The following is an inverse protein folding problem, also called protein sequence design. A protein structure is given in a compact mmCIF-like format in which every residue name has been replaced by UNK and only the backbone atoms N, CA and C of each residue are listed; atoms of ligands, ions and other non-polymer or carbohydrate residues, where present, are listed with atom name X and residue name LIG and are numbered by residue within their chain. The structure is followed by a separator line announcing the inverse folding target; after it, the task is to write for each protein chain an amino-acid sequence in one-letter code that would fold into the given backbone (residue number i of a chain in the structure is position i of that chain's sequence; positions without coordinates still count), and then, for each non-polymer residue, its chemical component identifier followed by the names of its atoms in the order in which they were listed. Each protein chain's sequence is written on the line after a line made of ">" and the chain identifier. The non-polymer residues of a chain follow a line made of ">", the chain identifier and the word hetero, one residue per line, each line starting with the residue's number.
data_IF_340673999619
#
_entry.id   IF_340673999619
#
_cell.length_a   1.000
_cell.length_b   1.000
_cell.length_c   1.000
_cell.angle_alpha   90.00
_cell.angle_beta   90.00
_cell.angle_gamma   90.00
#
_symmetry.space_group_name_H-M   'P 1'
#
loop_
_entity.id
_entity.type
_entity.pdbx_description
1 polymer ?
#
# COMPACT_ATOMS: atom_id res chain seq x y z
N UNK A 1 -6.16 -20.07 6.72
CA UNK A 1 -4.66 -19.98 5.79
C UNK A 1 -4.28 -19.14 4.59
N UNK A 2 -2.99 -18.92 4.45
CA UNK A 2 -2.50 -18.47 3.39
C UNK A 2 -2.14 -19.29 2.08
N UNK A 3 -2.81 -18.98 0.97
CA UNK A 3 -2.88 -19.91 -0.01
C UNK A 3 -1.09 -19.67 0.12
N UNK A 4 -0.69 -20.65 -1.03
CA UNK A 4 0.90 -20.56 -1.42
C UNK A 4 1.47 -19.38 -2.39
N UNK A 5 0.21 -19.59 -3.28
CA UNK A 5 0.31 -18.00 -4.01
C UNK A 5 0.87 -16.55 -3.62
N UNK A 6 0.08 -16.24 -1.93
CA UNK A 6 0.05 -15.24 -1.27
C UNK A 6 1.54 -15.56 -0.78
N UNK A 7 1.82 -16.88 0.05
CA UNK A 7 3.13 -16.63 0.62
C UNK A 7 4.66 -16.42 -0.10
N UNK A 8 4.19 -17.01 -0.99
CA UNK A 8 5.59 -16.95 -2.78
C UNK A 8 5.37 -15.40 -2.87
N UNK A 9 4.53 -14.69 -3.10
CA UNK A 9 4.37 -13.08 -2.84
C UNK A 9 5.07 -12.35 -1.83
N UNK A 10 4.85 -12.79 -0.80
CA UNK A 10 5.63 -11.89 0.66
C UNK A 10 7.05 -12.78 0.69
N UNK A 11 7.26 -13.62 0.52
CA UNK A 11 8.91 -13.88 0.19
C UNK A 11 9.61 -12.94 -0.69
N UNK A 12 8.72 -13.14 -2.03
CA UNK A 12 9.42 -11.85 -2.84
C UNK A 12 9.15 -10.24 -2.29
N UNK A 13 8.55 -9.99 -1.66
CA UNK A 13 8.24 -8.68 -1.29
C UNK A 13 9.44 -8.35 -0.08
N UNK A 14 9.41 -9.42 0.97
CA UNK A 14 11.22 -9.98 1.74
C UNK A 14 12.49 -9.68 1.14
N UNK A 15 12.32 -9.90 0.18
CA UNK A 15 13.81 -10.78 -0.75
C UNK A 15 13.87 -9.22 -1.37
N UNK A 16 13.02 -8.22 -1.82
CA UNK A 16 13.28 -7.05 -2.57
C UNK A 16 13.56 -6.11 -1.22
N UNK A 17 12.48 -6.18 -0.30
CA UNK A 17 12.89 -4.93 0.16
C UNK A 17 14.70 -5.46 1.18
N UNK A 18 14.99 -6.26 1.60
CA UNK A 18 15.92 -6.73 1.86
C UNK A 18 17.54 -6.48 0.77
N UNK A 19 16.97 -6.03 -0.68
CA UNK A 19 18.03 -5.63 -1.24
C UNK A 19 18.17 -4.39 -1.87
N UNK A 20 16.81 -3.74 -1.30
CA UNK A 20 16.78 -2.19 -0.96
C UNK A 20 17.86 -1.67 0.27
N UNK A 21 17.32 -2.65 1.00
CA UNK A 21 17.66 -2.38 2.59
C UNK A 21 19.46 -1.97 2.53
N UNK A 22 19.90 -3.26 1.98
CA UNK A 22 21.48 -3.21 1.46
C UNK A 22 21.96 -2.38 0.52
N UNK A 23 21.42 -1.77 0.15
CA UNK A 23 22.14 -0.33 -0.02
C UNK A 23 21.40 0.81 0.52
N UNK A 24 21.56 1.14 1.85
CA UNK A 24 21.03 2.39 2.58
C UNK A 24 22.53 2.45 2.78
N UNK A 25 22.50 3.83 3.65
CA UNK A 25 21.87 5.22 2.92
C UNK A 25 21.71 5.52 1.64
N UNK A 26 20.23 5.58 1.26
CA UNK A 26 20.21 6.29 -0.21
C UNK A 26 20.48 7.78 -0.02
N UNK A 27 20.93 7.99 -1.01
CA UNK A 27 21.27 9.57 -1.32
C UNK A 27 19.94 10.45 -0.93
N UNK A 28 19.46 12.01 -0.09
CA UNK A 28 18.61 12.32 -0.21
C UNK A 28 17.76 12.94 -1.40
N UNK A 29 18.61 12.70 -2.45
CA UNK A 29 18.07 13.65 -3.74
C UNK A 29 16.94 12.35 -3.94
N UNK A 30 17.10 11.03 -4.18
CA UNK A 30 16.57 9.98 -4.78
C UNK A 30 15.56 10.25 -3.67
N UNK A 31 15.64 10.01 -2.23
CA UNK A 31 14.56 9.82 -1.01
C UNK A 31 13.40 10.92 -1.60
N UNK A 32 13.80 12.33 -1.61
CA UNK A 32 13.15 13.47 -1.82
C UNK A 32 11.82 13.00 -3.08
N UNK A 33 12.74 12.73 -3.91
CA UNK A 33 11.92 12.54 -5.09
C UNK A 33 11.08 11.45 -5.37
N UNK A 34 11.49 10.46 -4.70
CA UNK A 34 10.58 8.87 -4.72
C UNK A 34 9.73 9.59 -3.69
N UNK A 35 10.05 10.14 -2.19
CA UNK A 35 8.82 10.94 -1.40
C UNK A 35 7.40 11.37 -2.40
N UNK A 36 8.00 12.66 -2.91
CA UNK A 36 7.33 13.53 -3.83
C UNK A 36 6.17 13.00 -4.40
N UNK A 37 6.64 11.91 -5.76
CA UNK A 37 6.05 11.01 -6.08
C UNK A 37 5.09 9.55 -5.61
N UNK A 38 5.24 9.33 -4.47
CA UNK A 38 4.58 8.49 -3.40
C UNK A 38 3.21 9.36 -3.38
N UNK A 39 3.58 10.81 -2.50
CA UNK A 39 2.61 11.69 -1.78
C UNK A 39 1.75 11.81 -2.92
N UNK A 40 2.31 12.14 -4.10
CA UNK A 40 1.30 12.57 -4.92
C UNK A 40 0.19 11.79 -5.87
N UNK A 41 1.00 10.24 -5.86
CA UNK A 41 0.28 9.10 -6.53
C UNK A 41 -0.55 8.62 -5.35
N UNK A 42 -0.42 8.72 -3.99
CA UNK A 42 -1.23 8.00 -3.21
C UNK A 42 -2.29 9.23 -2.83
N UNK A 43 -1.88 10.57 -2.90
CA UNK A 43 -3.14 11.31 -2.68
C UNK A 43 -4.08 11.30 -3.81
N UNK A 44 -3.72 11.34 -5.00
CA UNK A 44 -4.41 11.32 -6.25
C UNK A 44 -5.08 9.73 -6.24
N UNK A 45 -4.73 8.70 -6.26
CA UNK A 45 -5.29 7.62 -6.47
C UNK A 45 -6.13 7.60 -5.07
N UNK A 46 -6.19 7.90 -3.83
CA UNK A 46 -6.66 7.31 -3.14
C UNK A 46 -7.82 8.36 -2.65
N UNK A 47 -8.11 9.57 -3.00
CA UNK A 47 -9.09 10.46 -3.48
C UNK A 47 -9.97 9.90 -4.88
N UNK A 48 -9.20 9.76 -5.92
CA UNK A 48 -10.12 9.19 -6.88
C UNK A 48 -10.34 7.75 -6.70
N UNK A 49 -10.40 6.90 -6.19
CA UNK A 49 -10.87 5.91 -5.52
C UNK A 49 -12.82 5.92 -5.12
N UNK A 50 -12.33 7.46 -4.06
CA UNK A 50 -13.70 7.83 -3.29
C UNK A 50 -14.48 8.99 -4.72
N UNK A 51 -14.16 8.99 -5.74
CA UNK A 51 -15.18 9.86 -6.71
C UNK A 51 -14.94 11.21 -6.92
N UNK A 52 -13.47 11.59 -6.33
CA UNK A 52 -12.34 13.09 -6.77
C UNK A 52 -12.25 13.05 -8.00
N UNK A 53 -12.80 14.52 -8.46
CA UNK A 53 -12.70 14.65 -9.93
C UNK A 53 -11.12 15.17 -10.66
N UNK A 54 -10.45 15.67 -9.83
CA UNK A 54 -9.04 16.54 -9.90
C UNK A 54 -8.19 14.74 -10.59
N UNK A 55 -7.67 15.22 -12.05
CA UNK A 55 -6.47 14.34 -12.35
C UNK A 55 -5.23 14.16 -11.86
N UNK A 56 -4.50 13.54 -12.01
CA UNK A 56 -3.02 13.34 -11.56
C UNK A 56 -2.21 15.03 -11.18
N UNK A 57 -2.11 15.30 -12.73
CA UNK A 57 -1.92 16.78 -13.17
C UNK A 57 -2.69 18.16 -12.32
N UNK A 58 -3.75 18.11 -11.84
CA UNK A 58 -4.53 18.68 -11.48
C UNK A 58 -4.01 18.61 -9.57
N UNK A 59 -4.47 17.37 -9.49
CA UNK A 59 -3.80 17.17 -7.93
C UNK A 59 -2.40 17.50 -7.94
N UNK A 60 -0.96 17.38 -8.59
CA UNK A 60 0.18 17.76 -8.41
C UNK A 60 -0.14 19.77 -8.16
N UNK A 61 -0.54 20.36 -9.19
CA UNK A 61 -0.27 21.70 -8.68
C UNK A 61 -0.96 22.29 -7.61
N UNK A 62 -2.13 21.49 -7.15
CA UNK A 62 -3.20 21.74 -5.89
C UNK A 62 -1.98 21.77 -5.00
N UNK A 63 -1.04 20.04 -4.79
CA UNK A 63 -0.11 19.82 -3.77
C UNK A 63 1.25 20.66 -3.78
N UNK A 64 1.68 21.13 -4.85
CA UNK A 64 2.69 22.04 -4.88
C UNK A 64 2.63 23.26 -5.25
N UNK A 65 1.76 24.55 -5.96
CA UNK A 65 1.55 25.48 -6.30
C UNK A 65 0.39 26.29 -5.27
N UNK A 66 -0.62 25.55 -4.59
CA UNK A 66 -1.73 25.79 -4.33
C UNK A 66 -2.72 26.17 -4.98
N UNK A 67 -2.24 25.99 -6.43
CA UNK A 67 -3.24 26.07 -7.40
C UNK A 67 -4.60 25.43 -7.85
N UNK A 68 -5.88 26.02 -7.97
CA UNK A 68 -7.02 25.44 -8.09
C UNK A 68 -7.10 25.75 -9.07
N UNK A 69 -8.16 24.60 -10.06
CA UNK A 69 -8.12 24.53 -11.56
C UNK A 69 -9.59 24.60 -12.01
N UNK A 70 -10.22 25.59 -13.25
CA UNK A 70 -11.37 26.03 -13.17
C UNK A 70 -12.72 24.77 -13.28
N UNK A 71 -13.46 25.52 -12.90
CA UNK A 71 -14.28 24.20 -12.84
C UNK A 71 -14.59 22.90 -12.10
N UNK A 72 -13.64 23.09 -11.48
CA UNK A 72 -13.34 21.92 -10.01
C UNK A 72 -13.92 22.24 -8.74
N UNK A 73 -14.86 21.00 -7.89
CA UNK A 73 -15.54 21.57 -6.47
C UNK A 73 -14.22 22.20 -5.46
N UNK A 74 -14.56 23.02 -5.25
CA UNK A 74 -13.23 23.13 -4.30
C UNK A 74 -12.95 21.91 -3.01
N UNK A 75 -14.12 21.34 -2.61
CA UNK A 75 -14.30 19.83 -2.05
C UNK A 75 -12.97 18.75 -2.42
N UNK A 76 -12.57 19.04 -3.51
CA UNK A 76 -11.69 18.02 -4.15
C UNK A 76 -10.06 18.40 -4.35
N UNK A 77 -10.03 19.56 -3.72
CA UNK A 77 -9.16 20.04 -3.86
C UNK A 77 -8.73 20.35 -2.09
N UNK A 78 -9.94 20.37 -1.08
CA UNK A 78 -9.58 19.99 0.25
C UNK A 78 -9.35 18.75 0.44
N UNK A 79 -10.07 18.10 0.00
CA UNK A 79 -9.65 16.70 0.14
C UNK A 79 -8.20 15.74 -0.16
N UNK A 80 -7.55 16.32 -1.52
CA UNK A 80 -6.21 16.63 -1.54
C UNK A 80 -5.25 16.60 -0.47
N UNK A 81 -5.49 18.61 -0.48
CA UNK A 81 -4.54 19.02 0.65
C UNK A 81 -4.38 18.39 2.38
N UNK A 82 -5.89 17.53 2.24
CA UNK A 82 -5.86 16.65 4.19
C UNK A 82 -5.51 15.59 3.73
N UNK A 83 -5.76 14.63 2.62
CA UNK A 83 -5.00 13.75 2.57
C UNK A 83 -2.97 13.91 2.67
N UNK A 84 -2.84 15.05 1.85
CA UNK A 84 -1.27 15.17 2.06
C UNK A 84 -0.61 15.49 3.24
N UNK A 85 -1.32 16.23 3.73
CA UNK A 85 -1.62 16.42 5.63
C UNK A 85 -1.66 15.34 6.37
N UNK A 86 -2.81 13.91 6.57
CA UNK A 86 -2.72 13.18 6.95
C UNK A 86 -1.27 12.20 6.32
N UNK A 87 -0.93 12.01 5.23
CA UNK A 87 0.12 11.05 5.35
C UNK A 87 1.56 11.47 5.76
N UNK A 88 1.57 12.94 5.93
CA UNK A 88 2.69 13.32 6.46
C UNK A 88 2.71 13.25 8.16
N UNK A 89 0.88 13.23 8.89
CA UNK A 89 1.32 12.64 10.15
C UNK A 89 1.21 11.28 10.15
N UNK A 90 1.09 10.38 9.10
CA UNK A 90 1.51 9.43 9.43
C UNK A 90 2.82 9.00 9.33
N UNK A 91 3.42 9.64 8.39
CA UNK A 91 4.84 9.35 8.32
C UNK A 91 5.50 9.56 9.99
N UNK A 92 5.38 10.47 10.18
CA UNK A 92 5.69 11.23 11.94
C UNK A 92 5.30 10.09 13.07
N UNK A 93 3.86 9.22 12.76
CA UNK A 93 3.51 8.25 13.70
C UNK A 93 4.49 7.38 13.45
N UNK A 94 4.82 7.20 11.86
CA UNK A 94 5.51 5.79 12.05
C UNK A 94 7.06 5.67 12.43
N UNK A 95 7.59 6.82 12.51
CA UNK A 95 8.71 7.00 13.49
C UNK A 95 8.76 7.01 14.83
N UNK A 96 7.84 7.36 15.56
CA UNK A 96 7.43 6.94 17.00
C UNK A 96 7.36 5.64 17.53
N UNK A 97 8.23 5.39 18.71
CA UNK A 97 8.24 3.43 18.87
C UNK A 97 6.91 3.16 19.50
N UNK A 98 5.72 4.04 19.88
CA UNK A 98 4.63 3.87 20.52
C UNK A 98 3.96 2.69 19.50
N UNK A 99 2.87 2.03 20.29
CA UNK A 99 2.40 1.20 19.52
C UNK A 99 0.67 2.14 18.91
N UNK A 100 0.45 1.31 17.54
CA UNK A 100 -0.92 2.53 16.99
C UNK A 100 -1.73 2.06 17.76
N UNK A 101 -2.83 3.39 18.04
CA UNK A 101 -3.86 3.62 18.91
C UNK A 101 -5.11 3.36 18.16
N UNK A 102 -5.88 3.35 18.95
CA UNK A 102 -7.56 4.33 18.44
C UNK A 102 -7.21 5.70 18.36
N UNK A 103 -7.30 6.01 19.02
CA UNK A 103 -6.85 7.70 18.63
C UNK A 103 -5.92 7.88 17.46
N UNK A 104 -4.88 7.33 17.84
CA UNK A 104 -3.84 7.96 16.20
C UNK A 104 -5.35 7.77 14.99
N UNK A 105 -6.00 6.51 14.96
CA UNK A 105 -6.87 6.16 13.69
C UNK A 105 -8.16 7.67 13.56
N UNK A 106 -8.46 8.07 14.97
CA UNK A 106 -9.46 8.87 14.65
C UNK A 106 -8.90 10.32 14.57
N UNK A 107 -7.57 10.97 14.83
CA UNK A 107 -7.00 11.77 14.05
C UNK A 107 -6.15 11.67 12.99
N UNK A 108 -6.01 10.29 11.98
CA UNK A 108 -5.85 10.34 10.68
C UNK A 108 -7.09 10.60 10.18
N UNK A 109 -8.89 10.10 10.78
CA UNK A 109 -9.81 10.71 9.76
C UNK A 109 -10.22 11.88 10.17
N UNK A 110 -9.56 13.01 11.46
CA UNK A 110 -9.76 14.38 11.66
C UNK A 110 -9.09 15.21 10.83
N UNK A 111 -8.04 14.73 10.24
CA UNK A 111 -7.47 15.47 9.12
C UNK A 111 -8.11 14.96 7.84
N UNK A 112 -8.53 13.87 7.00
CA UNK A 112 -9.27 13.59 6.05
C UNK A 112 -10.49 14.71 6.02
N UNK A 113 -11.23 14.97 7.01
CA UNK A 113 -12.52 15.60 6.90
C UNK A 113 -12.19 16.67 7.29
N UNK A 114 -11.00 17.77 7.58
CA UNK A 114 -10.64 18.95 8.39
C UNK A 114 -11.17 19.74 7.02
N UNK A 115 -11.80 20.65 7.48
CA UNK A 115 -12.59 21.82 6.66
C UNK A 115 -13.73 21.46 5.58
N UNK A 116 -13.96 20.08 5.46
CA UNK A 116 -14.82 19.79 4.69
C UNK A 116 -16.28 18.91 5.64
N UNK A 117 -15.99 18.45 6.70
CA UNK A 117 -16.97 18.03 7.32
C UNK A 117 -16.55 18.19 9.27
N UNK A 118 -16.27 19.49 9.62
CA UNK A 118 -15.47 19.80 11.14
C UNK A 118 -16.38 18.99 11.67
N UNK A 119 -17.71 18.77 11.59
CA UNK A 119 -18.43 17.91 12.78
C UNK A 119 -18.10 16.35 13.37
N UNK A 120 -17.75 16.14 12.25
CA UNK A 120 -17.73 14.53 11.89
C UNK A 120 -16.14 14.28 12.14
N UNK A 121 -15.28 15.20 11.36
CA UNK A 121 -13.86 14.63 12.02
C UNK A 121 -13.37 13.99 13.29
N UNK A 122 -12.89 13.18 13.00
CA UNK A 122 -12.40 12.00 14.33
C UNK A 122 -13.74 11.84 14.70
N UNK A 123 -14.66 11.61 14.79
CA UNK A 123 -15.81 11.46 15.93
C UNK A 123 -16.32 9.89 15.02
N UNK A 124 -16.32 8.91 15.76
CA UNK A 124 -17.13 7.99 15.41
C UNK A 124 -19.20 8.20 15.01
N UNK A 125 -19.56 7.69 13.98
CA UNK A 125 -20.64 7.98 13.89
C UNK A 125 -21.64 7.44 15.04
N UNK A 126 -22.86 7.40 15.30
CA UNK A 126 -24.10 7.96 16.35
C UNK A 126 -25.05 7.38 15.34
N UNK A 127 -25.28 7.32 14.09
CA UNK A 127 -26.14 6.67 13.58
C UNK A 127 -26.06 5.56 12.67
N UNK A 128 -26.82 4.62 11.50
CA UNK A 128 -26.53 3.39 11.16
C UNK A 128 -26.14 3.71 9.88
N UNK A 129 -25.62 3.43 8.92
CA UNK A 129 -24.90 3.56 7.77
C UNK A 129 -25.03 2.35 6.76
N UNK A 130 -25.09 2.47 5.41
CA UNK A 130 -24.46 1.37 4.93
C UNK A 130 -23.76 1.99 3.64
N UNK A 131 -22.88 0.68 3.38
CA UNK A 131 -22.09 0.97 2.04
C UNK A 131 -22.63 0.68 0.56
N UNK A 132 -22.68 1.71 0.06
CA UNK A 132 -23.00 1.81 -1.26
C UNK A 132 -22.20 1.00 -2.08
N UNK A 133 -22.82 0.00 -2.56
CA UNK A 133 -22.30 -0.85 -3.70
C UNK A 133 -22.20 -2.64 -3.10
N UNK A 134 -21.84 -2.32 -1.64
CA UNK A 134 -21.67 -3.58 -1.02
C UNK A 134 -22.74 -4.33 -0.12
N UNK A 135 -22.74 -5.87 -0.12
CA UNK A 135 -23.53 -6.49 0.79
C UNK A 135 -23.51 -6.89 1.72
N UNK A 136 -22.25 -6.02 2.37
CA UNK A 136 -21.91 -6.07 4.09
C UNK A 136 -22.55 -4.61 5.03
N UNK A 137 -23.28 -5.18 5.50
CA UNK A 137 -23.96 -4.30 7.11
C UNK A 137 -22.87 -4.06 7.75
N UNK A 138 -22.20 -3.01 7.82
CA UNK A 138 -21.96 -2.69 9.16
C UNK A 138 -22.28 -2.70 10.63
N UNK A 139 -21.73 -2.83 11.56
CA UNK A 139 -22.52 -3.03 12.66
C UNK A 139 -23.11 -1.92 13.62
N UNK A 140 -24.20 -1.93 14.29
CA UNK A 140 -24.84 -0.88 14.60
C UNK A 140 -24.29 -0.11 15.19
N UNK A 141 -24.60 1.42 15.57
CA UNK A 141 -23.58 2.60 15.99
C UNK A 141 -23.43 2.43 17.49
N UNK A 142 -24.28 2.25 17.90
CA UNK A 142 -23.97 1.41 19.71
C UNK A 142 -22.44 0.84 19.92
N UNK A 143 -22.40 -0.08 19.24
CA UNK A 143 -21.29 -1.04 19.68
C UNK A 143 -20.03 -0.55 18.69
N UNK A 144 -20.22 0.01 17.65
CA UNK A 144 -18.97 1.04 17.06
C UNK A 144 -17.42 1.24 17.98
N UNK A 145 -17.94 1.81 18.86
CA UNK A 145 -16.95 2.31 19.63
C UNK A 145 -16.07 1.13 20.29
N UNK A 146 -17.13 0.18 21.25
CA UNK A 146 -16.44 -1.15 21.78
C UNK A 146 -15.82 -2.13 20.67
N UNK A 147 -16.25 -2.05 19.42
CA UNK A 147 -15.69 -3.05 18.33
C UNK A 147 -14.40 -1.97 17.78
N UNK A 148 -14.38 -0.55 17.98
CA UNK A 148 -13.10 -0.35 17.59
C UNK A 148 -11.84 -0.10 18.54
N UNK A 149 -11.96 -0.60 19.80
CA UNK A 149 -11.68 -0.75 21.25
C UNK A 149 -10.59 -2.43 20.76
N UNK A 150 -11.74 -2.99 20.43
CA UNK A 150 -11.24 -4.61 20.27
C UNK A 150 -10.36 -4.63 19.02
N UNK A 151 -10.48 -3.93 17.71
CA UNK A 151 -9.66 -3.75 16.65
C UNK A 151 -8.74 -3.61 17.06
N UNK A 152 -8.28 -2.03 17.82
CA UNK A 152 -6.78 -1.35 18.34
C UNK A 152 -5.80 -2.96 19.31
N UNK A 153 -6.79 -3.25 19.72
CA UNK A 153 -5.88 -4.37 20.53
C UNK A 153 -5.35 -5.66 20.17
N UNK A 154 -6.05 -6.27 19.14
CA UNK A 154 -6.22 -7.34 18.83
C UNK A 154 -5.63 -7.57 16.58
N UNK A 155 -5.72 -6.69 16.56
CA UNK A 155 -5.55 -6.20 14.92
C UNK A 155 -4.13 -5.53 14.43
N UNK A 156 -3.87 -4.43 15.29
CA UNK A 156 -2.96 -3.36 15.36
C UNK A 156 -1.85 -3.88 16.17
N UNK A 157 -0.65 -4.11 15.77
CA UNK A 157 0.70 -4.26 16.38
C UNK A 157 0.42 -5.85 17.00
N UNK A 158 0.34 -6.49 15.67
CA UNK A 158 0.06 -7.93 16.04
C UNK A 158 1.77 -8.46 15.21
N UNK A 159 1.83 -9.79 15.73
CA UNK A 159 3.21 -10.34 15.22
C UNK A 159 2.88 -11.10 13.73
N UNK A 160 2.00 -10.84 13.34
CA UNK A 160 2.04 -11.03 11.71
C UNK A 160 2.72 -10.87 11.03
N UNK A 161 2.94 -11.02 9.18
CA UNK A 161 3.73 -10.39 8.41
C UNK A 161 3.02 -9.28 8.25
N UNK A 162 3.66 -8.28 8.22
CA UNK A 162 3.59 -6.60 7.97
C UNK A 162 2.52 -6.72 6.92
N UNK A 163 2.18 -6.89 5.34
CA UNK A 163 1.46 -6.75 4.63
C UNK A 163 -0.17 -7.72 5.53
N UNK A 164 -0.19 -8.42 5.72
CA UNK A 164 -0.88 -9.42 6.49
C UNK A 164 -1.97 -8.39 7.86
N UNK A 165 -0.73 -7.83 8.51
CA UNK A 165 -1.42 -7.12 9.40
C UNK A 165 -1.87 -5.68 8.66
N UNK A 166 -1.48 -5.10 7.65
CA UNK A 166 -1.66 -3.92 7.23
C UNK A 166 -3.08 -4.70 6.45
N UNK A 167 -2.91 -5.38 5.41
CA UNK A 167 -4.25 -6.12 5.18
C UNK A 167 -5.63 -5.66 6.09
N UNK A 168 -5.32 -6.72 7.05
CA UNK A 168 -6.27 -6.92 8.01
C UNK A 168 -6.85 -5.51 8.73
N UNK A 169 -6.08 -4.87 8.74
CA UNK A 169 -6.23 -3.07 10.09
C UNK A 169 -7.05 -2.70 8.62
N UNK A 170 -6.47 -2.99 7.26
CA UNK A 170 -7.64 -1.75 6.30
C UNK A 170 -8.83 -2.54 6.22
N UNK A 171 -8.74 -4.25 6.17
CA UNK A 171 -10.51 -4.87 5.67
C UNK A 171 -11.37 -4.49 6.95
N UNK A 172 -10.77 -4.44 8.41
CA UNK A 172 -11.61 -4.72 9.73
C UNK A 172 -12.03 -3.20 9.95
N UNK A 173 -11.13 -2.28 9.98
CA UNK A 173 -12.25 -0.55 9.50
C UNK A 173 -13.06 -0.75 8.99
N UNK A 174 -12.83 -0.61 7.39
CA UNK A 174 -13.73 -0.98 6.63
C UNK A 174 -14.84 -1.76 6.62
N UNK A 175 -14.45 -2.48 7.55
CA UNK A 175 -15.63 -3.41 8.02
C UNK A 175 -16.58 -2.83 9.07
N UNK A 176 -16.03 -2.46 10.40
CA UNK A 176 -16.76 -1.41 10.90
C UNK A 176 -16.97 -0.46 10.34
N UNK A 177 -16.42 0.11 9.46
CA UNK A 177 -17.16 1.08 9.12
C UNK A 177 -17.62 2.58 10.21
N UNK A 178 -16.54 2.99 11.18
CA UNK A 178 -16.98 3.80 12.15
C UNK A 178 -17.23 5.18 12.28
N UNK A 179 -17.25 5.62 11.07
CA UNK A 179 -17.12 6.76 10.61
C UNK A 179 -18.52 7.25 9.52
N UNK A 180 -18.93 8.41 9.42
CA UNK A 180 -19.98 8.51 8.54
C UNK A 180 -19.62 8.62 7.04
N UNK A 181 -18.21 9.06 7.21
CA UNK A 181 -17.44 9.52 5.50
C UNK A 181 -16.04 9.15 5.70
N UNK A 182 -15.27 9.31 4.99
CA UNK A 182 -13.45 8.90 4.81
C UNK A 182 -13.00 8.00 5.41
N UNK A 183 -14.29 7.03 5.70
CA UNK A 183 -14.04 5.23 5.81
C UNK A 183 -12.40 5.07 4.90
N UNK A 184 -13.06 4.67 3.65
CA UNK A 184 -11.66 4.23 2.79
C UNK A 184 -10.91 4.78 3.05
N UNK A 185 -10.47 6.47 2.98
CA UNK A 185 -9.64 6.95 2.98
C UNK A 185 -8.39 6.80 4.47
N UNK A 186 -9.15 6.66 5.33
CA UNK A 186 -8.88 6.66 7.01
C UNK A 186 -7.95 5.11 6.56
N UNK A 187 -8.58 3.86 5.98
CA UNK A 187 -8.65 2.71 6.03
C UNK A 187 -7.09 2.69 5.28
N UNK A 188 -6.86 2.86 3.96
CA UNK A 188 -5.93 3.29 2.99
C UNK A 188 -4.64 3.92 3.76
N UNK A 189 -4.72 5.10 4.71
CA UNK A 189 -3.91 5.63 5.39
C UNK A 189 -3.21 4.60 6.65
N UNK A 190 -4.02 4.07 7.21
CA UNK A 190 -3.35 2.67 8.40
C UNK A 190 -3.19 1.67 8.17
N UNK A 191 -3.24 1.44 6.88
CA UNK A 191 -2.41 0.36 6.29
C UNK A 191 -1.20 0.23 5.77
N UNK A 192 -0.84 2.04 5.18
CA UNK A 192 0.08 2.27 5.05
C UNK A 192 1.34 2.59 6.53
N UNK A 193 0.37 3.25 7.68
CA UNK A 193 0.67 3.82 8.62
C UNK A 193 1.54 2.21 9.16
N UNK A 194 0.87 0.90 9.08
CA UNK A 194 1.09 -0.44 9.53
C UNK A 194 2.41 -0.66 8.63
N UNK A 195 2.38 -0.60 7.45
CA UNK A 195 3.48 -1.14 6.55
C UNK A 195 4.77 -0.38 7.20
N UNK A 196 5.05 0.90 7.06
CA UNK A 196 5.97 1.80 7.21
C UNK A 196 6.33 1.90 8.00
N UNK A 197 5.85 1.71 9.70
CA UNK A 197 5.96 1.43 11.19
C UNK A 197 6.99 0.34 11.00
N UNK A 198 6.80 -0.89 10.38
CA UNK A 198 7.01 -1.79 9.89
C UNK A 198 8.31 -2.26 9.16
N UNK A 199 9.04 -0.75 8.23
CA UNK A 199 9.90 -0.37 7.76
C UNK A 199 9.71 -1.42 6.36
N UNK A 200 8.53 -0.87 6.16
CA UNK A 200 8.16 -1.50 4.47
C UNK A 200 7.98 0.30 3.86
N UNK A 201 7.62 -0.16 2.76
CA UNK A 201 7.49 1.26 1.57
C UNK A 201 5.55 1.47 2.00
N UNK A 202 4.67 1.92 1.48
CA UNK A 202 3.80 2.22 1.42
C UNK A 202 3.13 1.72 0.56
N UNK A 203 1.77 0.63 0.12
CA UNK A 203 1.00 0.42 -0.60
C UNK A 203 -0.17 1.25 -1.35
N UNK A 204 0.36 1.66 -2.41
CA UNK A 204 -0.97 2.36 -3.27
C UNK A 204 -1.88 1.73 -4.25
N UNK A 205 -3.09 1.83 -3.82
CA UNK A 205 -3.98 0.99 -4.28
C UNK A 205 -4.58 1.69 -5.47
N UNK A 206 -4.22 1.77 -6.79
CA UNK A 206 -4.60 2.77 -8.14
C UNK A 206 -6.22 2.73 -8.14
N UNK A 207 -6.67 4.11 -8.83
CA UNK A 207 -7.95 4.16 -9.43
C UNK A 207 -8.40 3.32 -10.03
N UNK A 208 -7.31 2.77 -11.18
CA UNK A 208 -7.74 1.78 -12.25
C UNK A 208 -7.93 0.62 -11.70
N UNK A 209 -7.98 0.11 -10.68
CA UNK A 209 -7.75 -1.29 -9.73
C UNK A 209 -9.08 -1.07 -8.91
N UNK A 210 -10.23 0.18 -8.90
CA UNK A 210 -10.98 -0.09 -8.03
C UNK A 210 -11.70 -0.43 -7.99
N UNK A 211 -12.39 -1.38 -9.29
CA UNK A 211 -12.89 -2.21 -9.39
C UNK A 211 -13.13 -3.81 -8.54
N UNK A 212 -11.59 -3.93 -8.87
CA UNK A 212 -11.06 -5.25 -8.04
C UNK A 212 -10.88 -4.89 -7.03
N UNK A 213 -10.48 -3.85 -6.26
CA UNK A 213 -10.55 -3.85 -5.16
C UNK A 213 -11.62 -4.10 -4.69
N UNK A 214 -12.87 -3.67 -4.76
CA UNK A 214 -14.15 -3.83 -4.36
C UNK A 214 -14.49 -5.34 -4.26
N UNK A 215 -14.22 -5.84 -5.22
CA UNK A 215 -14.41 -7.15 -5.55
C UNK A 215 -13.80 -8.11 -4.41
N UNK A 216 -12.21 -8.12 -3.97
CA UNK A 216 -11.69 -8.55 -3.25
C UNK A 216 -12.00 -8.29 -1.86
N UNK A 217 -12.09 -6.95 -1.25
CA UNK A 217 -13.09 -6.33 -0.16
C UNK A 217 -14.45 -7.25 0.48
N UNK A 218 -15.19 -7.63 -1.30
CA UNK A 218 -16.52 -8.29 -1.03
C UNK A 218 -16.28 -9.67 -0.81
N UNK A 219 -15.48 -10.17 -1.16
CA UNK A 219 -14.65 -11.17 -0.84
C UNK A 219 -14.41 -11.53 0.23
N UNK A 220 -13.66 -10.69 0.69
CA UNK A 220 -13.05 -10.72 2.07
C UNK A 220 -14.61 -10.96 3.46
N UNK A 221 -15.46 -10.59 3.07
CA UNK A 221 -16.23 -10.19 4.31
C UNK A 221 -17.13 -11.56 3.95
N UNK A 222 -16.84 -12.79 2.62
CA UNK A 222 -17.32 -14.00 2.62
C UNK A 222 -16.06 -15.14 3.22
N UNK A 223 -15.74 -14.37 4.21
CA UNK A 223 -14.31 -15.37 4.40
C UNK A 223 -13.03 -15.88 3.50
N UNK A 224 -12.93 -14.89 2.82
CA UNK A 224 -11.85 -14.89 1.45
C UNK A 224 -10.94 -14.22 1.63
N UNK A 225 -10.39 -13.39 2.88
CA UNK A 225 -9.04 -12.51 2.84
C UNK A 225 -8.11 -12.50 2.76
N UNK A 226 -7.44 -13.82 2.21
CA UNK A 226 -6.36 -13.78 1.42
C UNK A 226 -6.20 -13.08 0.10
N UNK A 227 -7.47 -13.57 -0.90
CA UNK A 227 -7.59 -12.69 -1.72
C UNK A 227 -7.21 -11.05 -2.20
N UNK A 228 -7.91 -10.22 -0.55
CA UNK A 228 -7.09 -9.07 0.06
C UNK A 228 -5.72 -8.75 0.28
N UNK A 229 -5.40 -9.75 0.71
CA UNK A 229 -3.80 -9.92 1.16
C UNK A 229 -3.01 -9.76 0.17
N UNK A 230 -3.23 -10.70 -0.67
CA UNK A 230 -2.61 -10.90 -2.14
C UNK A 230 -2.54 -9.50 -2.82
N UNK A 231 -3.88 -9.03 -2.72
CA UNK A 231 -4.42 -7.46 -3.87
C UNK A 231 -3.04 -6.33 -2.89
N UNK A 232 -3.03 -6.59 -1.82
CA UNK A 232 -2.27 -5.37 -0.88
C UNK A 232 -1.29 -5.47 -0.95
N UNK A 233 -0.72 -6.66 -1.03
CA UNK A 233 1.08 -7.34 -1.23
C UNK A 233 1.43 -6.84 -2.36
N UNK A 234 0.38 -6.91 -3.44
CA UNK A 234 1.00 -6.80 -5.26
C UNK A 234 0.96 -5.21 -5.31
N UNK A 235 0.17 -4.20 -4.74
CA UNK A 235 -0.10 -2.94 -4.61
C UNK A 235 1.91 -2.68 -3.70
N UNK A 236 1.53 -3.15 -2.98
CA UNK A 236 3.23 -2.79 -2.18
C UNK A 236 4.25 -3.52 -2.95
N UNK A 237 4.26 -4.67 -4.01
CA UNK A 237 5.40 -4.89 -4.72
C UNK A 237 5.73 -3.62 -5.71
N UNK A 238 4.31 -3.63 -6.47
CA UNK A 238 4.79 -1.89 -7.77
C UNK A 238 5.64 -1.02 -7.00
N UNK A 239 5.29 -0.54 -5.49
CA UNK A 239 6.18 0.69 -4.99
C UNK A 239 7.36 -0.09 -4.88
N UNK A 240 7.66 -0.82 -4.32
CA UNK A 240 9.53 -1.68 -4.55
C UNK A 240 9.87 -1.62 -5.58
N UNK A 241 9.28 -1.83 -6.40
CA UNK A 241 9.55 -1.73 -8.51
C UNK A 241 9.94 -0.17 -8.12
N UNK A 242 8.93 0.90 -8.07
CA UNK A 242 9.79 1.82 -8.46
C UNK A 242 11.12 2.56 -7.36
N UNK A 243 11.33 2.26 -6.17
CA UNK A 243 12.34 2.12 -5.51
C UNK A 243 13.28 1.09 -6.55
N UNK A 244 13.39 -0.25 -7.11
CA UNK A 244 14.18 -0.42 -7.64
C UNK A 244 14.85 0.18 -8.83
N UNK A 245 14.12 0.65 -9.21
CA UNK A 245 14.32 1.90 -10.68
C UNK A 245 14.86 3.01 -10.47
N UNK A 246 15.06 3.76 -9.28
CA UNK A 246 15.47 4.90 -8.92
C UNK A 246 16.54 4.63 -8.29
N UNK A 247 17.22 3.51 -7.79
CA UNK A 247 18.60 3.20 -7.21
C UNK A 247 19.51 2.51 -8.54
N UNK A 248 20.27 3.49 -8.53
CA UNK A 248 21.36 3.00 -10.11
C UNK A 248 22.06 1.89 -10.06
N UNK A 249 22.89 1.92 -8.39
CA UNK A 249 23.86 0.33 -8.20
C UNK A 249 22.84 -0.76 -8.47
N UNK A 250 21.32 -0.83 -8.16
CA UNK A 250 20.67 -2.18 -8.50
C UNK A 250 20.32 -2.45 -9.72
N UNK A 251 20.22 -1.21 -10.11
CA UNK A 251 19.75 -1.36 -11.92
C UNK A 251 21.47 -1.81 -12.66
N UNK A 252 22.44 -1.85 -11.83
CA UNK A 252 24.07 -2.46 -12.39
C UNK A 252 24.23 -4.10 -11.78
N UNK A 253 23.76 -4.20 -11.00
CA UNK A 253 23.89 -5.27 -10.03
C UNK A 253 22.78 -6.71 -10.74
N UNK A 254 21.91 -6.33 -11.51
CA UNK A 254 20.53 -6.86 -12.25
C UNK A 254 20.59 -7.49 -13.55
N UNK A 255 20.62 -8.08 -13.97
CA UNK A 255 20.17 -8.58 -15.03
C UNK A 255 19.22 -9.33 -15.95
N UNK A 256 18.27 -9.36 -16.47
CA UNK A 256 16.74 -9.50 -17.33
C UNK A 256 17.91 -11.42 -17.69
N UNK A 257 16.36 -11.77 -17.57
CA UNK A 257 16.71 -13.16 -18.05
C UNK A 257 17.08 -14.00 -19.23
N UNK A 258 16.64 -12.78 -19.93
CA UNK A 258 16.75 -12.58 -21.11
C UNK A 258 18.51 -12.51 -21.60
N UNK A 259 18.80 -11.48 -20.80
CA UNK A 259 20.78 -11.53 -20.61
C UNK A 259 21.10 -12.74 -19.94
N UNK A 260 20.27 -13.26 -18.95
CA UNK A 260 20.96 -14.34 -18.31
C UNK A 260 21.13 -15.48 -19.40
N UNK A 261 20.16 -15.66 -19.87
CA UNK A 261 19.96 -16.92 -20.96
C UNK A 261 21.54 -17.10 -21.90
N UNK A 262 21.79 -15.26 -22.53
CA UNK A 262 23.19 -15.42 -22.80
C UNK A 262 24.16 -15.77 -21.96
N UNK A 263 24.13 -16.23 -21.03
CA UNK A 263 25.48 -16.22 -19.99
C UNK A 263 25.28 -17.80 -19.64
N UNK A 264 24.70 -18.38 -19.87
CA UNK A 264 24.36 -19.80 -19.74
C UNK A 264 23.59 -20.51 -20.91
N UNK A 265 23.63 -22.20 -20.91
CA UNK A 265 23.54 -22.60 -21.87
C UNK A 265 21.53 -22.76 -21.56
N UNK A 266 21.04 -22.32 -20.31
CA UNK A 266 19.22 -21.91 -20.48
C UNK A 266 18.60 -21.24 -21.07
N UNK A 267 17.35 -21.63 -21.35
CA UNK A 267 17.01 -21.11 -22.66
C UNK A 267 16.10 -20.10 -21.58
N UNK A 268 15.13 -19.22 -22.27
CA UNK A 268 14.52 -17.74 -21.64
C UNK A 268 13.23 -18.27 -20.73
N UNK A 269 12.91 -19.42 -21.32
CA UNK A 269 11.73 -20.27 -20.99
C UNK A 269 11.98 -20.64 -19.55
N UNK A 270 12.89 -22.41 -19.65
CA UNK A 270 13.69 -22.52 -18.64
C UNK A 270 13.47 -21.62 -17.21
N UNK A 271 14.46 -20.91 -17.69
CA UNK A 271 14.87 -19.27 -16.63
C UNK A 271 13.70 -19.03 -16.24
N UNK A 272 12.76 -18.70 -16.86
CA UNK A 272 11.38 -18.35 -16.23
C UNK A 272 10.58 -19.27 -15.03
N UNK A 273 10.67 -20.51 -15.90
CA UNK A 273 10.16 -21.61 -15.08
C UNK A 273 10.74 -21.75 -13.71
N UNK A 274 12.10 -21.60 -13.60
CA UNK A 274 13.43 -21.55 -11.97
C UNK A 274 12.97 -20.41 -11.71
N UNK A 275 12.64 -19.06 -12.48
CA UNK A 275 12.53 -18.34 -11.51
C UNK A 275 10.93 -17.87 -10.51
N UNK A 276 9.98 -18.59 -11.48
CA UNK A 276 9.05 -18.46 -10.68
C UNK A 276 8.91 -19.69 -9.54
N UNK A 277 9.73 -21.06 -9.56
CA UNK A 277 9.97 -21.97 -8.73
C UNK A 277 10.63 -20.97 -7.48
N UNK A 278 11.35 -20.02 -7.37
CA UNK A 278 12.15 -19.59 -6.67
C UNK A 278 13.60 -20.68 -6.56
N UNK A 279 13.93 -21.02 -7.78
CA UNK A 279 14.77 -22.10 -7.96
C UNK A 279 16.35 -21.09 -8.13
N UNK A 280 15.98 -20.02 -8.75
CA UNK A 280 16.69 -18.75 -8.90
C UNK A 280 16.93 -17.59 -8.15
N UNK A 281 17.77 -17.02 -7.73
CA UNK A 281 17.34 -15.78 -6.69
C UNK A 281 17.30 -14.50 -7.55
N UNK A 282 15.75 -14.73 -8.19
CA UNK A 282 15.02 -13.85 -9.22
C UNK A 282 14.06 -12.46 -8.32
N UNK A 283 13.49 -11.72 -8.85
CA UNK A 283 12.80 -10.89 -8.47
C UNK A 283 11.74 -10.37 -9.48
N UNK A 284 10.34 -10.21 -9.64
CA UNK A 284 9.91 -9.46 -10.88
C UNK A 284 10.01 -7.87 -10.43
N UNK A 285 10.39 -6.94 -11.66
CA UNK A 285 10.42 -5.92 -12.12
C UNK A 285 9.38 -5.98 -12.77
N UNK A 286 8.18 -5.19 -12.74
CA UNK A 286 7.11 -5.01 -13.59
C UNK A 286 6.71 -6.08 -14.49
N UNK A 287 7.03 -5.93 -15.63
CA UNK A 287 6.77 -7.54 -16.04
C UNK A 287 8.28 -8.50 -16.56
N UNK A 288 9.35 -7.65 -16.23
CA UNK A 288 10.57 -8.91 -16.11
C UNK A 288 10.73 -9.85 -14.89
N UNK A 289 11.42 -10.43 -15.19
CA UNK A 289 12.06 -11.32 -13.67
C UNK A 289 13.78 -11.10 -13.95
N UNK A 290 14.08 -10.59 -13.03
CA UNK A 290 15.65 -10.18 -12.68
C UNK A 290 16.44 -11.14 -12.12
N UNK A 291 17.22 -11.24 -12.26
CA UNK A 291 18.39 -12.02 -11.27
C UNK A 291 20.05 -10.90 -10.52
N UNK A 292 20.29 -11.47 -9.44
CA UNK A 292 21.84 -10.85 -9.68
C UNK A 292 22.70 -11.87 -10.56
N UNK A 293 23.68 -11.14 -11.28
CA UNK A 293 24.35 -11.42 -12.35
C UNK A 293 25.34 -12.03 -11.52
N UNK A 294 25.75 -12.21 -10.17
CA UNK A 294 26.67 -12.85 -9.78
C UNK A 294 26.27 -14.02 -8.83
N UNK A 295 24.87 -13.85 -8.64
CA UNK A 295 24.24 -15.21 -7.54
C UNK A 295 23.67 -15.98 -8.76
N UNK A 296 23.21 -15.36 -9.83
CA UNK A 296 23.22 -16.48 -11.45
C UNK A 296 24.34 -17.57 -12.03
N UNK A 297 25.09 -16.31 -12.03
CA UNK A 297 26.78 -17.38 -13.23
C UNK A 297 27.18 -18.40 -11.77
N UNK A 298 27.02 -18.18 -9.87
CA UNK A 298 27.08 -18.70 -9.30
C UNK A 298 26.37 -19.99 -8.97
N UNK A 299 24.81 -19.93 -9.34
CA UNK A 299 24.24 -21.09 -9.58
C UNK A 299 24.43 -22.13 -10.57
N UNK A 300 24.60 -21.15 -12.01
CA UNK A 300 24.99 -21.96 -13.27
C UNK A 300 26.26 -22.83 -12.77
N UNK A 301 27.73 -22.43 -12.09
CA UNK A 301 28.41 -23.25 -11.67
C UNK A 301 28.30 -24.13 -10.91
N UNK A 302 26.98 -24.25 -10.02
CA UNK A 302 26.87 -25.30 -8.93
C UNK A 302 25.82 -26.30 -9.33
N UNK A 303 25.49 -26.20 -11.21
CA UNK A 303 24.32 -26.89 -11.88
C UNK A 303 24.82 -26.95 -13.51
N UNK A 304 26.49 -27.25 -13.79
CA UNK A 304 26.56 -27.81 -14.59
C UNK A 304 27.93 -28.97 -14.18
#
# INVERSE_FOLDING_TARGET
>A
MLSDHTLRLLERIDKAKKLIDAHRPLSKSILSRLREQMVLEWTYNSNAIEGNTLTINETRLALQDGITVRNKPLKDYLEAINHKNAIEFVEKLSSVHSKISERNIREIHSLVLKEIDSDYAGTYRDINVRIAGSKHVPPDALVVKKKMEAFARKTLNSKEHPVVEAALAHFELVSIHPFVDGNGRTARLLMNLVLIKRGFFPAVILKNDRLKYYDVLEKSHSGKIDDFIFFVGRSLERTINLYFEAIPKIKSTFITLKEASKLSNYTVDYLNVLARRGSIPAFKLKRNWLVSKKAFLKYVQDNQ
#
